data_IF_746337893461
#
_entry.id   IF_746337893461
#
_cell.length_a   1.000
_cell.length_b   1.000
_cell.length_c   1.000
_cell.angle_alpha   90.00
_cell.angle_beta   90.00
_cell.angle_gamma   90.00
#
_symmetry.space_group_name_H-M   'P 1'
#
loop_
_entity.id
_entity.type
_entity.pdbx_description
1 polymer ?
#
# COMPACT_ATOMS: atom_id res chain seq x y z
N UNK A 1 -8.14 3.29 -10.22
CA UNK A 1 -7.70 4.79 -9.10
C UNK A 1 -6.51 3.83 -7.62
N UNK A 2 -6.14 4.79 -7.18
CA UNK A 2 -4.93 4.46 -5.93
C UNK A 2 -5.65 4.29 -4.59
N UNK A 3 -5.50 3.98 -3.62
CA UNK A 3 -5.73 4.17 -2.35
C UNK A 3 -4.48 3.61 -1.23
N UNK A 4 -4.19 4.36 -0.97
CA UNK A 4 -3.23 4.60 0.16
C UNK A 4 -3.43 4.61 1.58
N UNK A 5 -3.30 3.06 2.34
CA UNK A 5 -3.52 2.92 3.26
C UNK A 5 -2.72 2.11 4.61
N UNK A 6 -2.75 2.15 5.35
CA UNK A 6 -2.13 1.45 6.71
C UNK A 6 -3.04 0.71 7.33
N UNK A 7 -2.40 -0.53 7.95
CA UNK A 7 -2.97 -1.24 9.01
C UNK A 7 -2.49 -0.32 10.39
N UNK A 8 -3.62 -0.66 11.12
CA UNK A 8 -3.88 0.01 12.27
C UNK A 8 -3.74 -0.94 13.83
N UNK A 9 -3.22 -0.14 14.82
CA UNK A 9 -3.63 -1.16 16.25
C UNK A 9 -4.99 -0.39 16.68
N UNK A 10 -5.69 -1.53 17.23
CA UNK A 10 -6.83 -0.76 17.80
C UNK A 10 -7.44 -1.76 19.34
N UNK A 11 -7.96 -1.43 20.05
CA UNK A 11 -8.14 -2.01 20.99
C UNK A 11 -6.96 -3.26 21.21
N UNK A 12 -5.84 -2.97 21.65
CA UNK A 12 -4.64 -3.56 21.72
C UNK A 12 -4.85 -5.03 20.77
N UNK A 13 -5.41 -4.70 19.21
CA UNK A 13 -4.84 -5.83 18.69
C UNK A 13 -4.45 -4.51 17.01
N UNK A 14 -3.84 -6.13 16.72
CA UNK A 14 -2.94 -5.73 15.31
C UNK A 14 -4.59 -6.01 14.31
N UNK A 15 -5.13 -5.27 13.48
CA UNK A 15 -5.71 -4.67 12.50
C UNK A 15 -5.50 -4.97 11.36
N UNK A 16 -5.47 -5.75 10.33
CA UNK A 16 -5.11 -5.59 8.63
C UNK A 16 -6.29 -5.08 8.52
N UNK A 17 -6.26 -3.69 8.08
CA UNK A 17 -7.39 -2.87 7.31
C UNK A 17 -7.38 -2.82 6.34
N UNK A 18 -5.62 -2.78 5.86
CA UNK A 18 -5.37 -2.52 4.29
C UNK A 18 -5.86 -3.99 3.61
N UNK A 19 -5.57 -5.20 4.04
CA UNK A 19 -6.21 -6.24 3.20
C UNK A 19 -7.48 -6.47 3.36
N UNK A 20 -8.07 -6.22 4.66
CA UNK A 20 -9.82 -6.48 4.21
C UNK A 20 -10.31 -4.99 3.50
N UNK A 21 -9.67 -3.56 2.93
CA UNK A 21 -10.03 -3.46 2.39
C UNK A 21 -9.63 -3.47 0.64
N UNK A 22 -8.76 -3.81 0.08
CA UNK A 22 -8.24 -4.98 -0.78
C UNK A 22 -9.25 -6.13 -0.90
N UNK A 23 -9.89 -6.62 -0.08
CA UNK A 23 -10.88 -7.74 -0.47
C UNK A 23 -12.60 -7.36 -0.56
N UNK A 24 -12.14 -6.37 0.18
CA UNK A 24 -13.67 -5.58 -0.12
C UNK A 24 -13.63 -4.97 -1.57
N UNK A 25 -12.91 -4.18 -1.99
CA UNK A 25 -12.42 -3.54 -3.63
C UNK A 25 -13.04 -4.63 -4.40
N UNK A 26 -12.29 -5.78 -4.18
CA UNK A 26 -11.83 -7.03 -4.82
C UNK A 26 -13.35 -7.73 -5.22
N UNK A 27 -13.80 -7.92 -3.84
CA UNK A 27 -14.90 -9.34 -4.20
C UNK A 27 -16.66 -8.28 -3.86
N UNK A 28 -16.34 -7.36 -2.92
CA UNK A 28 -17.61 -6.58 -3.53
C UNK A 28 -18.03 -5.53 -4.26
N UNK A 29 -16.81 -4.88 -4.74
CA UNK A 29 -17.31 -3.51 -5.43
C UNK A 29 -16.59 -4.41 -6.92
N UNK A 30 -15.91 -5.56 -7.34
CA UNK A 30 -15.74 -6.36 -8.50
C UNK A 30 -14.50 -5.51 -9.36
N UNK A 31 -13.72 -4.59 -8.45
CA UNK A 31 -12.81 -4.14 -9.38
C UNK A 31 -11.46 -4.64 -9.45
N UNK A 32 -11.05 -4.35 -10.88
CA UNK A 32 -10.02 -5.42 -11.03
C UNK A 32 -8.33 -4.97 -10.34
N UNK A 33 -8.03 -6.01 -9.70
CA UNK A 33 -6.63 -5.69 -8.84
C UNK A 33 -5.64 -5.32 -10.37
N UNK A 34 -4.89 -4.10 -9.92
CA UNK A 34 -3.94 -4.18 -10.75
C UNK A 34 -2.19 -4.59 -10.34
N UNK A 35 -1.79 -3.95 -9.51
CA UNK A 35 -1.31 -3.96 -8.31
C UNK A 35 -1.26 -3.43 -6.54
N UNK A 36 -0.45 -4.28 -5.52
CA UNK A 36 -0.16 -4.12 -4.23
C UNK A 36 1.12 -3.79 -3.96
N UNK A 37 1.57 -1.83 -3.89
CA UNK A 37 3.02 -1.92 -3.51
C UNK A 37 2.53 -1.59 -2.12
N UNK A 38 3.61 -1.95 -1.44
CA UNK A 38 4.04 -1.86 0.28
C UNK A 38 4.97 -0.05 -0.02
N UNK A 39 4.27 0.70 0.52
CA UNK A 39 4.96 2.12 1.05
C UNK A 39 5.59 2.31 2.19
N UNK A 40 7.17 2.07 2.88
CA UNK A 40 8.18 1.92 3.21
C UNK A 40 7.64 3.48 3.68
N UNK A 41 7.53 4.01 5.01
CA UNK A 41 7.54 5.48 5.95
C UNK A 41 8.88 5.55 5.72
N UNK A 42 9.74 6.97 5.29
CA UNK A 42 10.66 6.58 5.79
C UNK A 42 10.68 8.36 7.24
N UNK A 43 10.28 7.89 8.22
CA UNK A 43 10.64 8.86 9.37
C UNK A 43 11.69 9.08 9.91
N UNK A 44 12.26 10.20 10.53
CA UNK A 44 13.75 9.84 10.98
C UNK A 44 13.99 10.05 12.35
N UNK A 45 12.87 9.89 13.12
CA UNK A 45 12.53 9.15 14.61
C UNK A 45 12.93 7.89 14.71
N UNK A 46 12.14 7.18 14.23
CA UNK A 46 12.48 5.92 14.37
C UNK A 46 13.36 4.89 13.37
N UNK A 47 14.38 5.58 12.57
CA UNK A 47 15.44 5.29 12.14
C UNK A 47 16.58 5.10 13.08
N UNK A 48 16.69 4.51 14.60
CA UNK A 48 17.91 4.61 15.24
C UNK A 48 18.10 3.21 15.64
N UNK A 49 19.77 3.06 15.60
CA UNK A 49 19.66 1.71 15.87
C UNK A 49 19.63 0.60 17.01
N UNK A 50 19.08 1.72 18.64
CA UNK A 50 18.00 0.78 19.37
C UNK A 50 16.87 0.49 18.76
N UNK A 51 16.12 1.57 18.04
CA UNK A 51 14.88 0.43 17.38
C UNK A 51 15.20 -0.43 16.37
N UNK A 52 15.95 -0.49 15.99
CA UNK A 52 16.54 -1.41 15.44
C UNK A 52 16.91 -2.81 16.10
N UNK A 53 17.83 -2.90 16.93
CA UNK A 53 18.15 -4.06 17.65
C UNK A 53 16.68 -4.17 18.48
N UNK A 54 15.72 -3.69 19.10
CA UNK A 54 14.25 -3.79 19.47
C UNK A 54 13.41 -4.37 18.79
N UNK A 55 13.57 -4.20 17.16
CA UNK A 55 12.80 -5.06 16.23
C UNK A 55 13.20 -6.31 15.73
N UNK A 56 14.76 -6.32 16.00
CA UNK A 56 15.11 -7.78 15.86
C UNK A 56 14.82 -8.53 16.74
N UNK A 57 14.91 -8.32 18.27
CA UNK A 57 14.72 -8.89 19.45
C UNK A 57 13.13 -8.73 20.13
N UNK A 58 12.43 -8.45 19.30
CA UNK A 58 10.95 -8.18 19.54
C UNK A 58 9.92 -8.67 18.30
N UNK A 59 10.70 -8.99 17.55
CA UNK A 59 10.39 -8.93 15.94
C UNK A 59 9.05 -8.42 15.71
N UNK A 60 9.17 -7.31 15.51
CA UNK A 60 8.30 -6.14 15.21
C UNK A 60 8.95 -5.38 14.22
N UNK A 61 8.46 -4.94 12.91
CA UNK A 61 8.56 -3.96 11.98
C UNK A 61 8.54 -2.31 12.54
N UNK A 62 9.95 -1.61 12.39
CA UNK A 62 9.65 -0.06 12.74
C UNK A 62 8.80 0.43 11.75
N UNK A 63 7.67 1.13 12.48
CA UNK A 63 6.96 2.20 11.75
C UNK A 63 6.59 1.53 10.43
N UNK A 64 5.48 0.83 10.61
CA UNK A 64 5.15 -0.54 9.51
C UNK A 64 5.08 0.26 8.24
N UNK A 65 4.34 -0.08 7.37
CA UNK A 65 4.37 0.29 5.57
C UNK A 65 2.75 0.27 5.44
N UNK A 66 2.77 1.55 4.51
CA UNK A 66 1.61 1.21 4.35
C UNK A 66 1.05 0.70 2.84
N UNK A 67 0.07 0.33 2.46
CA UNK A 67 -0.18 -0.35 1.14
C UNK A 67 -1.07 0.71 0.05
N UNK A 68 -0.20 0.74 -1.05
CA UNK A 68 -1.04 1.16 -1.77
C UNK A 68 -1.41 0.38 -2.89
N UNK A 69 -3.01 0.35 -2.85
CA UNK A 69 -3.43 -0.23 -3.94
C UNK A 69 -4.09 -0.17 -5.04
N UNK A 70 -3.31 -0.32 -5.87
CA UNK A 70 -4.40 0.26 -7.65
C UNK A 70 -4.66 -1.00 -8.04
N UNK A 71 -6.22 -0.25 -8.28
CA UNK A 71 -7.33 -1.15 -8.53
C UNK A 71 -7.58 -0.48 -9.90
N UNK A 72 -8.51 -1.41 -10.92
CA UNK A 72 -9.21 -0.83 -11.74
C UNK A 72 -10.50 -0.77 -11.87
N UNK A 73 -11.33 0.28 -12.32
CA UNK A 73 -13.17 0.07 -12.75
C UNK A 73 -13.11 -0.86 -13.46
N UNK A 74 -13.93 -2.13 -13.45
CA UNK A 74 -14.31 -2.78 -14.70
C UNK A 74 -15.14 -2.03 -15.56
N UNK A 75 -14.62 -1.61 -17.39
CA UNK A 75 -15.01 -1.18 -18.13
C UNK A 75 -15.94 -2.82 -18.67
N UNK A 76 -16.65 -2.29 -19.50
CA UNK A 76 -17.68 -3.14 -20.17
C UNK A 76 -16.86 -3.38 -21.20
N UNK A 77 -16.33 -3.08 -21.89
CA UNK A 77 -15.47 -2.54 -22.99
C UNK A 77 -13.76 -3.55 -22.70
N UNK A 78 -14.26 -4.73 -23.55
CA UNK A 78 -12.83 -5.51 -22.98
C UNK A 78 -11.82 -4.61 -23.86
N UNK A 79 -10.28 -4.94 -23.25
CA UNK A 79 -9.22 -4.25 -22.81
C UNK A 79 -8.94 -3.47 -23.86
N UNK A 80 -8.91 -2.45 -24.10
CA UNK A 80 -8.89 -1.39 -24.97
C UNK A 80 -7.56 -1.17 -24.20
N UNK A 81 -5.95 -1.31 -24.17
CA UNK A 81 -4.90 -1.23 -23.51
C UNK A 81 -4.64 0.42 -23.60
N UNK A 82 -5.30 1.26 -23.43
CA UNK A 82 -5.05 3.05 -23.40
C UNK A 82 -3.80 2.99 -23.40
N UNK A 83 -3.06 3.33 -24.52
CA UNK A 83 -1.62 3.47 -25.20
C UNK A 83 -0.61 4.57 -23.96
N UNK A 84 -0.25 3.74 -23.35
CA UNK A 84 0.43 4.06 -22.21
C UNK A 84 1.33 5.80 -22.31
N UNK A 85 0.43 6.44 -22.09
CA UNK A 85 0.65 7.94 -22.41
C UNK A 85 2.22 7.88 -22.25
N UNK A 86 3.25 8.98 -23.03
CA UNK A 86 4.15 8.26 -22.78
C UNK A 86 4.60 9.88 -21.87
N UNK A 87 4.72 9.37 -20.14
CA UNK A 87 5.13 10.23 -19.11
C UNK A 87 6.57 10.84 -19.52
N UNK A 88 6.47 12.35 -19.76
CA UNK A 88 8.42 12.85 -19.94
C UNK A 88 8.59 13.14 -18.48
N UNK A 89 9.13 12.62 -18.00
CA UNK A 89 9.95 12.71 -16.61
C UNK A 89 10.87 13.70 -16.38
N UNK A 90 10.08 14.90 -15.61
CA UNK A 90 11.17 15.97 -15.38
C UNK A 90 11.89 15.15 -14.42
N UNK A 91 13.26 15.58 -14.36
CA UNK A 91 14.07 15.24 -13.03
C UNK A 91 14.59 16.86 -12.27
N UNK A 92 14.34 16.33 -11.29
CA UNK A 92 13.99 17.56 -10.23
C UNK A 92 16.03 17.46 -9.74
N UNK A 93 16.06 18.46 -10.22
CA UNK A 93 17.72 19.01 -9.83
C UNK A 93 18.30 19.41 -8.18
#
# INVERSE_FOLDING_TARGET
MGWLIGDQWVKRKFTPVGLKIYQMLVDNVKFEPIDLICVTRRNQSSNTRIWHYRAQKFNFFLRGFKYLILAKKPTDKGIEVDQATKIKWQRYK
#
